data_IF_817902462467
#
_entry.id   IF_817902462467
#
_cell.length_a   1.000
_cell.length_b   1.000
_cell.length_c   1.000
_cell.angle_alpha   90.00
_cell.angle_beta   90.00
_cell.angle_gamma   90.00
#
_symmetry.space_group_name_H-M   'P 1'
#
loop_
_entity.id
_entity.type
_entity.pdbx_description
1 polymer ?
#
# COMPACT_ATOMS: atom_id res chain seq x y z
N UNK A 1 -38.67 2.53 -3.57
CA UNK A 1 -38.18 1.88 -2.62
C UNK A 1 -37.65 0.51 -3.04
N UNK A 2 -36.86 0.37 -3.76
CA UNK A 2 -36.06 -1.14 -4.31
C UNK A 2 -34.82 -1.24 -4.91
N UNK A 3 -34.57 -0.11 -5.37
CA UNK A 3 -32.82 0.10 -6.32
C UNK A 3 -31.65 0.12 -5.48
N UNK A 4 -31.88 0.09 -3.88
CA UNK A 4 -30.93 0.65 -2.99
C UNK A 4 -30.50 -0.89 -2.58
N UNK A 5 -31.63 -2.19 -3.11
CA UNK A 5 -31.07 -3.13 -2.52
C UNK A 5 -30.42 -3.97 -3.42
N UNK A 6 -30.34 -3.46 -5.06
CA UNK A 6 -29.81 -4.02 -5.76
C UNK A 6 -28.25 -4.06 -5.72
N UNK A 7 -28.14 -3.03 -5.84
CA UNK A 7 -26.56 -2.06 -5.59
C UNK A 7 -25.93 -2.86 -4.40
N UNK A 8 -26.86 -2.82 -2.91
CA UNK A 8 -26.28 -3.57 -2.09
C UNK A 8 -25.40 -4.90 -1.92
N UNK A 9 -26.51 -5.34 -2.92
CA UNK A 9 -26.32 -6.91 -3.12
C UNK A 9 -25.17 -6.97 -3.89
N UNK A 10 -25.08 -6.58 -4.62
CA UNK A 10 -23.83 -6.25 -5.81
C UNK A 10 -22.55 -6.38 -5.05
N UNK A 11 -22.49 -5.33 -4.33
CA UNK A 11 -21.64 -4.94 -3.10
C UNK A 11 -20.89 -5.77 -2.14
N UNK A 12 -21.99 -6.44 -1.46
CA UNK A 12 -21.67 -7.72 -0.43
C UNK A 12 -21.01 -8.53 -1.69
N UNK A 13 -21.59 -8.96 -2.98
CA UNK A 13 -21.28 -10.10 -3.65
C UNK A 13 -19.89 -10.25 -4.06
N UNK A 14 -19.42 -8.89 -4.71
CA UNK A 14 -18.03 -8.66 -5.15
C UNK A 14 -17.10 -8.15 -4.09
N UNK A 15 -17.28 -8.11 -2.79
CA UNK A 15 -16.80 -7.91 -1.82
C UNK A 15 -15.96 -8.83 -1.05
N UNK A 16 -15.95 -10.15 -1.22
CA UNK A 16 -14.91 -11.74 -1.37
C UNK A 16 -13.93 -11.13 -2.27
N UNK A 17 -14.59 -10.96 -3.53
CA UNK A 17 -13.09 -11.21 -4.56
C UNK A 17 -12.21 -10.17 -4.21
N UNK A 18 -12.65 -9.37 -4.00
CA UNK A 18 -11.73 -8.02 -3.73
C UNK A 18 -11.07 -8.15 -2.46
N UNK A 19 -11.33 -8.75 -1.19
CA UNK A 19 -10.75 -9.57 -0.36
C UNK A 19 -9.37 -10.30 -0.74
N UNK A 20 -9.80 -11.13 -1.40
CA UNK A 20 -9.09 -12.17 -2.14
C UNK A 20 -7.92 -11.67 -2.63
N UNK A 21 -7.82 -10.97 -3.77
CA UNK A 21 -7.04 -10.45 -4.48
C UNK A 21 -6.24 -9.44 -3.38
N UNK A 22 -6.65 -8.88 -2.67
CA UNK A 22 -6.01 -8.11 -1.60
C UNK A 22 -4.84 -8.91 -0.89
N UNK A 23 -5.45 -10.16 -0.19
CA UNK A 23 -4.52 -11.40 0.89
C UNK A 23 -3.83 -11.94 -0.53
N UNK A 24 -4.27 -12.40 -2.12
CA UNK A 24 -3.17 -12.52 -3.02
C UNK A 24 -1.93 -11.72 -2.89
N UNK A 25 -2.67 -10.48 -3.17
CA UNK A 25 -1.48 -8.99 -3.31
C UNK A 25 -0.13 -9.11 -1.93
N UNK A 26 -1.25 -9.03 -0.84
CA UNK A 26 0.05 -9.66 0.27
C UNK A 26 0.80 -10.42 0.37
N UNK A 27 0.71 -11.83 -0.14
CA UNK A 27 1.28 -12.26 -0.33
C UNK A 27 2.34 -12.43 -1.34
N UNK A 28 1.64 -11.94 -2.61
CA UNK A 28 3.24 -11.71 -3.38
C UNK A 28 4.22 -10.65 -3.38
N UNK A 29 3.85 -9.74 -2.19
CA UNK A 29 4.44 -8.42 -2.10
C UNK A 29 5.73 -9.13 -0.94
N UNK A 30 4.54 -9.73 -0.04
CA UNK A 30 5.47 -10.32 0.73
C UNK A 30 6.31 -11.23 1.22
N UNK A 31 6.09 -11.83 -0.11
CA UNK A 31 7.15 -13.26 0.19
C UNK A 31 8.35 -13.08 -0.09
N UNK A 32 9.49 -14.16 0.70
CA UNK A 32 10.47 -14.02 0.60
C UNK A 32 11.45 -13.72 -0.37
N UNK A 33 10.43 -14.43 -1.44
CA UNK A 33 11.56 -14.14 -3.26
C UNK A 33 10.31 -12.88 -3.91
N UNK A 34 9.73 -12.18 -3.04
CA UNK A 34 9.25 -11.31 -3.90
C UNK A 34 9.93 -10.14 -4.00
N UNK A 35 9.62 -8.74 -4.59
CA UNK A 35 10.20 -7.86 -4.98
C UNK A 35 10.98 -7.05 -3.88
N UNK A 36 10.50 -7.16 -2.63
CA UNK A 36 10.95 -6.78 -1.13
C UNK A 36 11.65 -7.47 -0.71
N UNK A 37 12.42 -8.67 -0.99
CA UNK A 37 13.24 -9.59 -0.44
C UNK A 37 14.50 -8.93 -0.81
N UNK A 38 14.99 -8.25 -2.22
CA UNK A 38 16.15 -7.75 -2.50
C UNK A 38 16.43 -6.56 -1.63
N UNK A 39 15.70 -5.64 -0.73
CA UNK A 39 15.73 -4.51 -0.03
C UNK A 39 16.51 -5.11 1.19
N UNK A 40 17.79 -4.72 1.43
CA UNK A 40 18.29 -4.84 2.34
C UNK A 40 18.24 -3.60 3.61
N UNK A 41 18.27 -3.99 5.03
CA UNK A 41 18.16 -2.51 5.63
C UNK A 41 19.47 -1.87 5.72
N UNK A 42 20.19 -1.85 5.08
CA UNK A 42 21.11 -0.87 4.41
C UNK A 42 20.09 0.36 3.53
N UNK A 43 19.32 -0.54 2.54
CA UNK A 43 18.96 0.19 1.73
C UNK A 43 17.38 1.44 2.15
N UNK A 44 16.81 0.52 3.29
CA UNK A 44 16.08 1.36 4.04
C UNK A 44 16.51 2.26 4.75
N UNK A 45 17.77 2.09 5.17
CA UNK A 45 18.11 3.21 6.08
C UNK A 45 18.69 4.66 5.27
N UNK A 46 18.98 4.31 3.67
CA UNK A 46 19.45 5.38 2.88
C UNK A 46 18.81 5.92 2.30
N UNK A 47 17.51 5.30 1.87
CA UNK A 47 16.05 6.03 1.63
C UNK A 47 15.01 6.38 2.87
N UNK A 48 15.76 6.44 4.23
CA UNK A 48 15.02 7.38 5.15
C UNK A 48 16.17 8.40 5.50
N UNK A 49 17.59 8.75 5.43
CA UNK A 49 17.70 9.47 4.91
C UNK A 49 17.67 10.77 3.94
N UNK A 50 17.36 9.72 2.65
CA UNK A 50 17.08 10.95 1.92
C UNK A 50 15.79 11.70 1.92
N UNK A 51 14.59 10.95 2.56
CA UNK A 51 13.28 11.75 2.85
C UNK A 51 13.22 12.25 4.40
N UNK A 52 14.11 12.42 5.24
CA UNK A 52 14.78 13.67 6.25
C UNK A 52 15.37 14.40 5.88
N UNK A 53 16.58 14.58 4.68
CA UNK A 53 16.18 15.94 4.29
C UNK A 53 15.38 16.93 3.19
N UNK A 54 15.01 15.93 2.08
CA UNK A 54 14.11 16.66 1.60
C UNK A 54 12.64 17.37 2.59
N UNK A 55 12.65 16.89 3.82
CA UNK A 55 11.78 17.42 4.89
C UNK A 55 12.54 18.65 5.94
N UNK A 56 13.73 18.23 6.03
CA UNK A 56 14.36 19.14 6.34
C UNK A 56 14.52 20.63 5.22
N UNK A 57 14.85 20.48 3.76
CA UNK A 57 14.95 21.48 2.80
C UNK A 57 13.84 21.92 3.07
N UNK A 58 12.49 21.24 2.98
CA UNK A 58 11.03 21.88 2.98
C UNK A 58 10.57 22.85 4.02
N UNK A 59 11.31 22.22 5.13
CA UNK A 59 11.01 23.47 6.22
C UNK A 59 11.99 24.79 6.09
N UNK A 60 13.24 24.41 5.58
CA UNK A 60 14.02 25.52 5.55
C UNK A 60 13.87 26.86 4.26
N UNK A 61 13.12 26.05 3.51
CA UNK A 61 12.04 26.72 1.94
C UNK A 61 10.80 27.59 2.60
N UNK A 62 10.34 27.61 3.85
CA UNK A 62 9.04 28.17 4.22
C UNK A 62 9.84 29.31 5.12
N UNK A 63 11.29 29.21 5.32
CA UNK A 63 11.82 30.73 6.20
C UNK A 63 12.12 31.52 5.58
#
# INVERSE_FOLDING_TARGET
>A
MAEDSVEAFQILQNTPKKLIDCHEFIKSVLTPSGIASDITMQDINRRRELFRDRKRERKNKKK
#
